data_IF_415780932020
#
_entry.id   IF_415780932020
#
_cell.length_a   1.000
_cell.length_b   1.000
_cell.length_c   1.000
_cell.angle_alpha   90.00
_cell.angle_beta   90.00
_cell.angle_gamma   90.00
#
_symmetry.space_group_name_H-M   'P 1'
#
loop_
_entity.id
_entity.type
_entity.pdbx_description
1 polymer ?
#
# COMPACT_ATOMS: atom_id res chain seq x y z
N UNK A 1 -7.20 -7.99 47.24
CA UNK A 1 -6.54 -7.00 45.81
C UNK A 1 -7.83 -6.12 45.46
N UNK A 2 -8.55 -4.94 45.87
CA UNK A 2 -9.27 -3.76 45.19
C UNK A 2 -8.61 -3.72 43.54
N UNK A 3 -9.29 -4.09 42.24
CA UNK A 3 -8.34 -3.48 40.92
C UNK A 3 -8.79 -2.48 40.74
N UNK A 4 -7.71 -1.82 40.81
CA UNK A 4 -7.63 -0.10 40.54
C UNK A 4 -8.64 0.50 39.45
N UNK A 5 -8.59 1.42 39.50
CA UNK A 5 -9.55 1.98 38.53
C UNK A 5 -9.51 1.66 37.28
N UNK A 6 -10.56 0.68 36.56
CA UNK A 6 -10.50 0.51 35.69
C UNK A 6 -10.45 1.38 34.23
N UNK A 7 -9.53 1.76 33.70
CA UNK A 7 -9.51 2.34 32.14
C UNK A 7 -10.80 1.95 31.56
N UNK A 8 -11.46 2.60 31.27
CA UNK A 8 -12.76 2.00 30.06
C UNK A 8 -12.09 1.86 28.95
N UNK A 9 -12.63 0.99 28.07
CA UNK A 9 -11.90 0.48 27.06
C UNK A 9 -11.88 2.13 25.84
N UNK A 10 -10.85 1.47 24.53
CA UNK A 10 -11.17 2.13 23.27
C UNK A 10 -12.26 2.00 22.49
N UNK A 11 -12.75 2.48 22.07
CA UNK A 11 -13.63 2.74 20.99
C UNK A 11 -13.23 2.02 19.75
N UNK A 12 -11.53 2.12 19.38
CA UNK A 12 -11.21 1.46 18.35
C UNK A 12 -9.43 1.64 18.72
N UNK A 13 -8.76 0.66 18.61
CA UNK A 13 -7.85 0.01 18.36
C UNK A 13 -7.06 -0.18 17.42
N UNK A 14 -5.90 0.72 16.77
CA UNK A 14 -5.54 0.29 15.53
C UNK A 14 -4.25 -0.51 15.81
N UNK A 15 -4.12 -1.37 14.64
CA UNK A 15 -2.34 -2.08 15.01
C UNK A 15 -1.72 -1.83 14.20
N UNK A 16 -0.54 -1.16 13.66
CA UNK A 16 -0.20 -0.83 12.87
C UNK A 16 -0.51 0.53 12.33
N UNK A 17 0.86 1.52 12.45
CA UNK A 17 0.53 3.26 12.19
C UNK A 17 1.06 3.35 10.47
N UNK A 18 0.52 2.72 9.90
CA UNK A 18 1.04 2.63 8.35
C UNK A 18 0.27 3.63 7.41
N UNK A 19 0.37 4.19 6.62
CA UNK A 19 -0.49 5.71 5.44
C UNK A 19 -1.89 4.91 5.75
N UNK A 20 -2.51 3.79 5.69
CA UNK A 20 -3.85 4.00 5.42
C UNK A 20 -4.05 4.08 7.62
N UNK A 21 -3.80 2.95 8.33
CA UNK A 21 -4.15 3.38 9.77
C UNK A 21 -3.90 5.16 10.09
N UNK A 22 -2.94 5.68 9.24
CA UNK A 22 -2.49 6.67 9.95
C UNK A 22 -3.69 7.58 9.33
N UNK A 23 -4.32 7.67 8.34
CA UNK A 23 -5.61 8.33 7.97
C UNK A 23 -7.09 8.18 8.30
N UNK A 24 -6.76 6.63 8.77
CA UNK A 24 -7.96 6.53 9.76
C UNK A 24 -7.53 6.90 11.11
N UNK A 25 -6.51 6.81 11.80
CA UNK A 25 -5.90 8.09 12.66
C UNK A 25 -6.70 9.26 12.84
N UNK A 26 -6.24 9.99 11.60
CA UNK A 26 -6.21 11.94 11.24
C UNK A 26 -7.83 12.03 11.21
N UNK A 27 -8.95 10.58 10.28
CA UNK A 27 -10.26 11.29 10.62
C UNK A 27 -10.80 10.77 11.83
N UNK A 28 -10.56 10.17 12.53
CA UNK A 28 -11.04 9.51 14.38
C UNK A 28 -10.59 10.78 14.87
N UNK A 29 -9.33 11.55 14.79
CA UNK A 29 -9.31 12.62 15.47
C UNK A 29 -10.11 14.19 14.94
N UNK A 30 -11.09 13.87 14.05
CA UNK A 30 -12.16 14.73 13.64
C UNK A 30 -13.53 14.29 14.86
N UNK A 31 -13.60 13.22 15.35
CA UNK A 31 -14.87 12.88 15.42
C UNK A 31 -15.37 13.08 17.21
N UNK A 32 -15.79 13.78 17.77
CA UNK A 32 -15.84 14.14 19.61
C UNK A 32 -16.03 13.55 20.35
N UNK A 33 -15.30 12.86 21.13
CA UNK A 33 -15.78 12.24 21.99
C UNK A 33 -14.75 10.54 21.33
N UNK A 34 -14.92 10.49 20.50
CA UNK A 34 -14.13 9.07 19.64
C UNK A 34 -12.38 8.52 20.84
N UNK A 35 -12.51 7.77 21.15
CA UNK A 35 -11.17 7.06 21.83
C UNK A 35 -11.13 6.05 21.62
N UNK A 36 -9.79 6.86 20.51
CA UNK A 36 -8.74 6.06 19.81
C UNK A 36 -7.36 5.68 19.89
N UNK A 37 -6.45 4.73 19.92
CA UNK A 37 -5.28 4.51 19.75
C UNK A 37 -4.53 3.80 18.74
N UNK A 38 -3.51 4.00 18.33
CA UNK A 38 -2.93 3.42 17.17
C UNK A 38 -1.51 2.64 17.45
N UNK A 39 -1.02 1.47 17.58
CA UNK A 39 -0.09 0.90 17.62
C UNK A 39 1.06 0.82 17.20
N UNK A 40 2.06 1.12 16.97
CA UNK A 40 3.21 0.87 15.78
C UNK A 40 4.16 0.14 16.41
N UNK A 41 4.89 -0.49 16.03
CA UNK A 41 6.20 -1.74 17.00
C UNK A 41 7.68 -0.73 16.88
N UNK A 42 7.58 0.16 15.70
CA UNK A 42 9.13 0.73 14.98
C UNK A 42 9.35 2.32 16.07
N UNK A 43 10.05 2.29 16.21
CA UNK A 43 10.51 3.61 16.91
C UNK A 43 10.09 4.92 16.51
N UNK A 44 9.78 5.15 15.47
CA UNK A 44 9.49 5.90 14.57
C UNK A 44 9.07 5.78 13.59
N UNK A 45 8.05 6.89 12.55
CA UNK A 45 7.56 6.62 11.37
C UNK A 45 9.14 6.61 10.13
N UNK A 46 8.41 5.14 9.07
CA UNK A 46 9.28 5.67 8.19
C UNK A 46 8.88 4.56 6.72
N UNK A 47 8.06 5.49 6.01
CA UNK A 47 7.66 4.54 4.86
C UNK A 47 8.30 4.13 3.57
N UNK A 48 8.92 2.85 3.14
CA UNK A 48 9.58 2.09 2.75
C UNK A 48 11.48 2.86 2.91
N UNK A 49 11.65 2.60 3.77
CA UNK A 49 12.99 4.01 4.02
C UNK A 49 14.06 3.19 2.54
N UNK A 50 13.88 2.19 2.17
CA UNK A 50 15.14 1.52 1.62
C UNK A 50 14.88 1.91 0.14
N UNK A 51 13.74 2.35 -0.60
CA UNK A 51 13.06 2.99 -1.40
C UNK A 51 13.09 4.89 -1.77
N UNK A 52 13.26 5.35 -0.62
CA UNK A 52 13.36 6.84 -1.07
C UNK A 52 13.98 7.27 -1.49
N UNK A 53 14.31 6.77 -2.66
CA UNK A 53 15.61 7.32 -3.62
C UNK A 53 15.25 8.62 -4.06
N UNK A 54 16.76 8.84 -4.19
CA UNK A 54 16.08 10.60 -4.86
C UNK A 54 15.93 10.48 -6.08
N UNK A 55 14.59 11.95 -6.06
CA UNK A 55 13.82 11.78 -7.22
C UNK A 55 12.47 11.04 -7.45
N UNK A 56 12.62 10.16 -7.18
CA UNK A 56 11.35 9.00 -7.05
C UNK A 56 10.41 9.80 -6.63
N UNK A 57 9.24 9.80 -7.43
CA UNK A 57 7.77 10.11 -6.55
C UNK A 57 6.75 9.39 -6.77
N UNK A 58 5.46 9.95 -6.01
CA UNK A 58 4.49 9.18 -5.81
C UNK A 58 3.46 8.88 -7.09
N UNK A 59 3.59 7.84 -7.60
CA UNK A 59 2.37 7.41 -8.20
C UNK A 59 1.25 7.99 -8.49
N UNK A 60 0.24 9.17 -7.68
CA UNK A 60 -0.84 9.10 -7.22
C UNK A 60 -0.99 10.66 -7.19
N UNK A 61 -1.06 11.04 -7.25
CA UNK A 61 -1.30 13.02 -6.54
C UNK A 61 -1.95 13.30 -5.61
N UNK A 62 -1.23 14.43 -4.94
CA UNK A 62 -0.74 14.63 -3.74
C UNK A 62 -2.33 15.01 -3.12
N UNK A 63 -3.61 15.03 -3.60
CA UNK A 63 -4.75 14.72 -3.36
C UNK A 63 -4.86 13.71 -2.44
N UNK A 64 -4.65 12.47 -2.91
CA UNK A 64 -4.47 11.27 -2.52
C UNK A 64 -3.73 11.15 -0.92
N UNK A 65 -3.69 12.08 -0.58
CA UNK A 65 -3.75 12.47 0.87
C UNK A 65 -3.84 11.27 2.10
N UNK A 66 -3.84 11.97 3.17
CA UNK A 66 -4.53 11.03 4.73
C UNK A 66 -5.87 11.24 4.46
N UNK A 67 -6.50 12.54 4.01
CA UNK A 67 -7.67 13.46 4.50
C UNK A 67 -8.90 13.87 3.53
N UNK A 68 -7.70 14.80 2.63
CA UNK A 68 -8.67 15.53 1.56
C UNK A 68 -9.93 15.46 0.84
N UNK A 69 -9.82 13.61 0.26
CA UNK A 69 -10.27 13.35 -0.17
C UNK A 69 -12.26 12.84 0.47
N UNK A 70 -11.88 13.10 1.47
CA UNK A 70 -13.13 12.92 2.13
C UNK A 70 -12.87 14.54 2.85
N UNK A 71 -12.33 14.78 3.93
CA UNK A 71 -12.63 16.21 4.46
C UNK A 71 -11.13 17.08 4.28
N UNK A 72 -11.77 18.02 3.01
CA UNK A 72 -10.46 19.07 2.57
C UNK A 72 -10.04 19.58 4.04
N UNK A 73 -10.73 20.28 4.38
CA UNK A 73 -10.80 21.19 5.66
C UNK A 73 -10.10 20.39 6.78
N UNK A 74 -9.49 19.17 6.99
CA UNK A 74 -9.01 18.84 7.72
C UNK A 74 -7.56 19.06 7.93
N UNK A 75 -7.00 19.45 9.73
CA UNK A 75 -5.58 20.08 9.43
C UNK A 75 -4.69 19.03 9.15
N UNK A 76 -5.08 17.62 8.96
CA UNK A 76 -4.07 16.84 8.41
C UNK A 76 -3.85 17.01 7.28
N UNK A 77 -4.71 17.40 6.34
CA UNK A 77 -4.65 17.54 4.85
C UNK A 77 -2.52 17.78 4.64
N UNK A 78 -2.32 17.44 3.46
CA UNK A 78 -1.14 17.96 2.72
C UNK A 78 -1.17 19.10 2.34
N UNK A 79 -1.53 19.99 1.60
CA UNK A 79 -1.86 21.34 1.95
C UNK A 79 -1.65 21.93 3.28
N UNK A 80 -1.90 21.89 4.54
CA UNK A 80 -2.35 22.69 5.62
C UNK A 80 -1.29 22.11 5.76
N UNK A 81 0.06 20.66 5.67
CA UNK A 81 1.20 20.59 6.23
C UNK A 81 1.88 21.29 5.36
N UNK A 82 2.20 21.70 3.83
CA UNK A 82 3.38 22.09 3.19
C UNK A 82 3.15 23.92 3.96
N UNK A 83 1.46 24.35 3.98
CA UNK A 83 1.59 25.79 4.97
C UNK A 83 2.43 25.91 6.08
N UNK A 84 1.93 24.66 7.58
CA UNK A 84 2.34 24.69 8.34
C UNK A 84 4.39 24.58 8.50
N UNK A 85 4.79 24.37 7.35
CA UNK A 85 6.51 23.90 6.95
C UNK A 85 6.45 25.54 5.87
N UNK A 86 5.76 26.57 6.02
CA UNK A 86 6.09 27.66 5.24
C UNK A 86 6.60 27.47 4.27
N UNK A 87 5.79 26.77 3.22
CA UNK A 87 6.17 25.93 1.58
C UNK A 87 5.25 26.41 0.52
N UNK A 88 4.13 26.87 0.94
CA UNK A 88 3.10 26.87 0.04
C UNK A 88 3.57 27.97 -1.30
N UNK A 89 4.01 29.04 -1.18
CA UNK A 89 3.89 29.89 -2.11
C UNK A 89 5.59 28.64 -2.88
N UNK A 90 6.10 27.96 -2.82
CA UNK A 90 7.11 27.57 -3.99
C UNK A 90 6.36 26.15 -3.55
N UNK A 91 5.71 25.42 -3.21
CA UNK A 91 5.14 24.39 -3.73
C UNK A 91 4.05 24.88 -4.91
N UNK A 92 3.71 25.70 -4.66
CA UNK A 92 2.14 26.34 -5.95
C UNK A 92 2.67 26.90 -7.03
N UNK A 93 4.25 27.34 -7.19
CA UNK A 93 4.84 27.56 -8.54
C UNK A 93 5.68 26.31 -8.65
N UNK A 94 5.81 25.03 -7.95
CA UNK A 94 6.39 24.22 -8.46
C UNK A 94 5.75 23.57 -9.53
N UNK A 95 3.96 23.70 -9.55
CA UNK A 95 3.30 23.11 -9.95
C UNK A 95 3.06 21.83 -10.35
N UNK A 96 3.37 20.51 -9.54
CA UNK A 96 3.75 18.96 -9.41
C UNK A 96 2.05 18.36 -8.69
N UNK A 97 1.51 18.10 -9.81
CA UNK A 97 0.74 17.10 -8.47
C UNK A 97 1.18 15.46 -8.54
N UNK A 98 2.17 15.51 -8.74
CA UNK A 98 3.14 14.13 -8.28
C UNK A 98 4.12 14.61 -7.18
N UNK A 99 4.30 14.36 -5.86
CA UNK A 99 5.11 14.89 -5.03
C UNK A 99 6.26 14.04 -4.78
N UNK A 100 7.45 14.32 -4.54
CA UNK A 100 8.21 13.45 -3.86
C UNK A 100 8.34 12.49 -2.74
N UNK A 101 8.37 11.13 -2.91
CA UNK A 101 8.50 10.18 -1.76
C UNK A 101 8.80 10.91 -0.55
N UNK A 102 10.06 11.02 -0.88
CA UNK A 102 10.53 11.58 0.70
C UNK A 102 9.97 12.84 1.34
N UNK A 103 9.13 13.71 0.18
CA UNK A 103 8.33 15.12 0.69
C UNK A 103 6.82 14.14 1.24
N UNK A 104 6.10 12.61 1.14
CA UNK A 104 4.98 12.54 1.46
C UNK A 104 5.48 11.40 2.80
N UNK A 105 6.49 10.48 3.14
CA UNK A 105 7.27 10.76 4.46
C UNK A 105 7.39 11.43 5.14
N UNK A 106 7.76 12.74 4.85
CA UNK A 106 8.15 13.52 6.09
C UNK A 106 6.49 14.17 6.01
N UNK A 107 5.71 14.27 5.31
CA UNK A 107 3.94 14.33 6.17
C UNK A 107 3.70 13.68 6.87
N UNK A 108 3.91 12.28 6.57
CA UNK A 108 3.29 11.09 7.70
C UNK A 108 4.36 11.21 8.59
N UNK A 109 5.20 11.47 8.60
CA UNK A 109 5.85 11.27 9.86
C UNK A 109 5.32 12.75 10.56
N UNK A 110 4.91 14.04 10.13
CA UNK A 110 4.44 15.52 10.92
C UNK A 110 3.16 15.02 11.67
N UNK A 111 2.24 13.96 10.53
CA UNK A 111 1.06 13.93 11.17
C UNK A 111 1.55 12.83 11.87
N UNK A 112 1.72 11.68 12.13
CA UNK A 112 1.75 10.64 13.20
C UNK A 112 3.15 10.79 14.40
N UNK A 113 3.52 12.18 14.34
CA UNK A 113 3.85 12.72 15.44
C UNK A 113 2.97 13.04 16.38
N UNK A 114 2.19 14.31 15.10
CA UNK A 114 1.72 15.25 16.27
C UNK A 114 -0.05 14.38 16.34
N UNK A 115 -0.21 13.52 15.97
CA UNK A 115 -1.73 13.16 16.41
C UNK A 115 -1.20 12.68 17.59
N UNK A 116 -2.03 12.69 18.92
CA UNK A 116 -2.03 12.17 20.14
C UNK A 116 -2.40 11.03 20.23
N UNK A 117 -3.15 10.72 18.73
CA UNK A 117 -3.58 8.82 19.13
C UNK A 117 -2.66 7.75 18.69
N UNK A 118 -1.16 8.08 18.23
CA UNK A 118 -0.37 7.35 17.27
C UNK A 118 0.52 6.85 19.03
N UNK A 119 0.82 5.85 18.42
CA UNK A 119 1.85 5.16 19.69
C UNK A 119 2.89 4.03 19.09
N UNK A 120 4.20 4.90 18.82
CA UNK A 120 5.41 3.82 18.91
C UNK A 120 6.38 3.27 19.82
N UNK A 121 6.65 2.42 19.22
CA UNK A 121 7.35 1.69 20.37
C UNK A 121 6.23 0.63 20.56
N UNK A 122 4.96 0.20 20.30
CA UNK A 122 4.43 -0.31 20.65
C UNK A 122 3.61 -1.79 19.92
N UNK A 123 4.36 -2.75 20.09
CA UNK A 123 4.49 -4.01 19.03
C UNK A 123 3.14 -4.92 20.10
N UNK A 124 1.89 -4.98 19.21
CA UNK A 124 0.97 -6.02 19.79
C UNK A 124 0.80 -7.17 19.51
N UNK A 125 0.85 -7.94 20.31
CA UNK A 125 1.66 -9.26 20.29
C UNK A 125 0.36 -10.06 19.96
N UNK A 126 -0.43 -9.99 20.82
CA UNK A 126 -2.08 -10.96 20.99
C UNK A 126 -3.29 -10.21 21.16
N UNK A 127 -4.32 -10.55 20.62
CA UNK A 127 -5.67 -10.58 20.43
C UNK A 127 -6.67 -11.60 20.86
N UNK A 128 -7.75 -10.83 21.93
CA UNK A 128 -8.75 -11.97 22.33
C UNK A 128 -9.82 -11.25 22.69
N UNK A 129 -11.08 -11.78 22.63
CA UNK A 129 -12.15 -11.15 22.48
C UNK A 129 -12.55 -12.07 24.28
N UNK A 130 -13.11 -10.69 25.28
CA UNK A 130 -13.28 -10.52 26.65
C UNK A 130 -14.94 -10.73 26.63
N UNK A 131 -15.47 -11.70 26.35
CA UNK A 131 -17.42 -11.80 26.53
C UNK A 131 -17.62 -10.66 27.49
N UNK A 132 -16.99 -10.72 29.30
CA UNK A 132 -17.05 -9.92 30.36
C UNK A 132 -16.86 -8.47 29.88
N UNK A 133 -16.09 -7.92 29.62
CA UNK A 133 -16.40 -6.85 29.24
C UNK A 133 -16.81 -5.74 27.89
N UNK A 134 -17.07 -7.65 26.85
CA UNK A 134 -17.53 -6.85 25.70
C UNK A 134 -16.58 -6.28 24.63
N UNK A 135 -15.69 -6.55 24.92
CA UNK A 135 -14.44 -5.09 23.99
C UNK A 135 -13.06 -6.29 23.82
N UNK A 136 -12.53 -6.50 23.35
CA UNK A 136 -11.37 -7.04 23.43
C UNK A 136 -9.88 -7.22 24.07
N UNK A 137 -9.47 -7.94 24.39
CA UNK A 137 -8.07 -7.47 25.26
C UNK A 137 -7.44 -7.93 24.48
N UNK A 138 -6.11 -6.67 24.59
CA UNK A 138 -5.18 -6.48 23.80
C UNK A 138 -3.78 -6.85 24.41
N UNK A 139 -2.54 -7.64 24.27
CA UNK A 139 -1.92 -7.83 25.02
C UNK A 139 -0.42 -6.77 23.81
N UNK A 140 0.23 -6.34 24.53
CA UNK A 140 1.60 -5.51 23.78
C UNK A 140 2.53 -5.52 24.59
N UNK A 141 3.62 -5.11 24.06
CA UNK A 141 4.76 -4.96 24.03
C UNK A 141 5.00 -3.65 23.97
N UNK A 142 5.66 -3.21 25.10
CA UNK A 142 6.42 -1.83 24.43
C UNK A 142 8.15 -1.85 24.08
N UNK A 143 8.78 -1.09 23.57
CA UNK A 143 9.87 -1.56 22.97
C UNK A 143 10.14 -0.35 22.94
N UNK A 144 11.33 -0.49 23.09
CA UNK A 144 12.54 0.94 22.79
C UNK A 144 12.87 1.08 21.66
N UNK A 145 14.53 2.13 21.22
CA UNK A 145 15.05 2.88 20.30
C UNK A 145 15.61 1.57 19.64
N UNK A 146 16.13 0.72 20.30
CA UNK A 146 16.91 -0.55 19.91
C UNK A 146 16.32 -1.90 19.77
N UNK A 147 15.02 -1.81 19.88
CA UNK A 147 14.33 -2.85 20.08
C UNK A 147 14.41 -3.98 21.15
N UNK A 148 14.93 -3.07 22.32
CA UNK A 148 14.67 -4.12 23.29
C UNK A 148 13.50 -4.17 23.98
N UNK A 149 13.00 -5.25 25.16
CA UNK A 149 11.67 -4.79 25.37
C UNK A 149 11.43 -4.26 26.48
N UNK A 150 10.89 -2.85 26.72
CA UNK A 150 11.21 -2.04 27.79
C UNK A 150 9.80 -2.86 29.08
N UNK A 151 8.78 -3.05 28.64
CA UNK A 151 7.25 -3.67 29.36
C UNK A 151 6.47 -4.73 28.66
N UNK A 152 5.45 -5.52 29.47
CA UNK A 152 4.10 -5.93 28.95
C UNK A 152 3.30 -4.76 29.09
N UNK A 153 1.74 -4.76 28.77
CA UNK A 153 0.97 -4.57 28.65
C UNK A 153 -0.55 -5.00 28.19
N UNK A 154 -1.48 -5.11 29.02
CA UNK A 154 -2.83 -5.06 28.17
C UNK A 154 -3.88 -3.77 28.07
N UNK A 155 -4.58 -4.04 26.78
CA UNK A 155 -5.37 -2.72 26.87
C UNK A 155 -6.90 -3.35 26.53
N UNK A 156 -8.09 -2.78 26.49
CA UNK A 156 -8.78 -3.54 26.09
C UNK A 156 -9.80 -1.93 25.10
N UNK A 157 -10.49 -2.65 23.87
CA UNK A 157 -11.31 -1.82 22.57
C UNK A 157 -12.20 -2.83 22.46
N UNK A 158 -13.48 -2.04 22.28
CA UNK A 158 -14.54 -2.37 21.86
C UNK A 158 -14.37 -2.87 20.44
N UNK A 159 -13.33 -1.85 19.21
CA UNK A 159 -13.15 -3.01 17.92
C UNK A 159 -11.82 -2.19 17.89
N UNK A 160 -11.24 -2.74 16.74
CA UNK A 160 -10.32 -3.00 16.23
C UNK A 160 -9.64 -2.68 14.41
N UNK A 161 -8.53 -2.01 13.82
CA UNK A 161 -8.46 -1.91 13.14
C UNK A 161 -7.25 -2.47 12.30
N UNK A 162 -6.93 -3.08 11.28
CA UNK A 162 -6.04 -4.44 11.44
C UNK A 162 -5.23 -3.66 10.07
N UNK A 163 -4.18 -2.57 9.99
CA UNK A 163 -3.21 -1.83 9.54
C UNK A 163 -1.78 -2.25 9.34
N UNK A 164 -1.31 -3.62 9.10
CA UNK A 164 -0.44 -4.36 9.17
C UNK A 164 0.70 -4.10 8.75
N UNK A 165 0.27 -3.73 7.34
CA UNK A 165 0.92 -3.59 5.75
C UNK A 165 1.30 -5.18 5.35
N UNK A 166 2.01 -4.74 4.44
CA UNK A 166 3.17 -6.25 3.86
C UNK A 166 4.12 -6.77 4.02
N UNK A 167 4.59 -7.76 4.05
CA UNK A 167 5.76 -7.98 4.05
C UNK A 167 6.87 -8.48 2.70
N UNK A 168 7.98 -7.77 2.56
CA UNK A 168 9.00 -8.69 1.32
C UNK A 168 8.91 -9.97 0.72
N UNK A 169 8.60 -10.11 -0.65
CA UNK A 169 8.33 -11.26 -0.78
C UNK A 169 9.66 -11.76 -1.91
N UNK A 170 10.40 -12.42 -1.03
CA UNK A 170 11.39 -13.47 -1.86
C UNK A 170 10.76 -14.51 -2.05
N UNK A 171 11.31 -15.07 -3.54
CA UNK A 171 11.39 -16.34 -4.40
C UNK A 171 11.84 -17.13 -4.00
N UNK A 172 10.71 -18.24 -3.60
CA UNK A 172 11.52 -19.82 -2.79
C UNK A 172 13.25 -19.98 -3.35
N UNK A 173 13.43 -20.06 -4.42
CA UNK A 173 14.64 -20.35 -4.33
C UNK A 173 16.00 -19.53 -4.69
N UNK A 174 15.20 -18.13 -3.48
CA UNK A 174 16.34 -17.45 -3.64
C UNK A 174 16.43 -17.14 -1.95
N UNK A 175 15.60 -17.49 -1.11
CA UNK A 175 15.69 -17.32 0.52
C UNK A 175 16.45 -17.78 1.24
N UNK A 176 17.66 -19.05 0.60
CA UNK A 176 19.05 -19.11 1.34
C UNK A 176 19.48 -18.27 1.23
N UNK A 177 19.82 -17.39 -0.09
CA UNK A 177 21.32 -16.33 -0.64
C UNK A 177 20.71 -15.30 0.33
N UNK A 178 19.40 -14.91 0.63
CA UNK A 178 18.70 -13.56 0.87
C UNK A 178 19.28 -13.41 2.73
N UNK A 179 18.78 -15.13 2.91
CA UNK A 179 19.39 -15.33 4.54
C UNK A 179 20.99 -15.47 5.19
N UNK A 180 21.84 -15.57 3.64
CA UNK A 180 23.26 -15.75 3.82
C UNK A 180 23.49 -13.84 3.91
N UNK A 181 24.13 -13.75 4.70
CA UNK A 181 25.26 -12.44 5.33
C UNK A 181 26.48 -12.55 4.37
N UNK A 182 27.14 -13.52 4.05
CA UNK A 182 27.86 -13.68 2.68
C UNK A 182 27.80 -13.05 1.47
N UNK A 183 26.07 -13.45 1.05
CA UNK A 183 25.47 -13.34 -0.30
C UNK A 183 25.29 -11.66 -0.38
N UNK A 184 25.60 -11.01 -1.65
CA UNK A 184 24.90 -9.59 -1.80
C UNK A 184 23.86 -9.90 -2.62
N UNK A 185 22.64 -10.69 -1.68
CA UNK A 185 21.19 -10.31 -2.42
C UNK A 185 19.99 -9.94 -1.36
N UNK A 186 19.26 -9.25 -1.84
CA UNK A 186 18.59 -8.63 -0.71
C UNK A 186 17.33 -8.41 -1.53
N UNK A 187 16.29 -7.28 -0.84
CA UNK A 187 15.13 -7.24 -0.83
C UNK A 187 15.28 -6.04 -1.30
N UNK A 188 14.52 -5.33 -2.73
CA UNK A 188 14.55 -3.62 -3.06
C UNK A 188 14.03 -2.89 -1.63
N UNK A 189 13.43 -3.49 -0.71
CA UNK A 189 13.04 -2.85 0.98
C UNK A 189 14.30 -2.49 1.47
N UNK A 190 15.65 -2.98 1.23
CA UNK A 190 17.04 -2.70 1.68
C UNK A 190 17.81 -2.13 0.99
N UNK A 191 17.81 -1.46 -0.07
CA UNK A 191 18.06 -0.99 -0.98
C UNK A 191 19.19 -0.74 -0.57
N UNK A 192 18.43 0.99 -0.43
CA UNK A 192 19.50 2.40 -0.30
C UNK A 192 20.15 1.65 0.98
N UNK A 193 20.48 0.71 1.83
CA UNK A 193 20.88 0.55 2.92
C UNK A 193 22.49 -0.32 2.66
N UNK A 194 22.10 -0.69 1.17
CA UNK A 194 23.12 -1.76 0.69
C UNK A 194 24.00 -1.23 -0.71
N UNK A 195 23.26 -0.24 -1.29
CA UNK A 195 23.85 0.71 -1.95
C UNK A 195 25.32 0.80 -2.53
N UNK A 196 25.96 1.28 -1.20
CA UNK A 196 27.08 1.24 -1.55
C UNK A 196 27.73 0.03 -1.99
N UNK A 197 27.24 -1.29 -1.63
CA UNK A 197 28.40 -2.36 -1.62
C UNK A 197 27.65 -2.88 -2.78
N UNK A 198 26.51 -2.50 -2.87
CA UNK A 198 26.25 -3.07 -4.23
C UNK A 198 26.91 -2.25 -5.69
N UNK A 199 27.41 -0.95 -5.56
CA UNK A 199 28.07 -0.31 -6.51
C UNK A 199 29.43 -0.54 -6.57
N UNK A 200 29.73 -1.37 -5.48
CA UNK A 200 31.20 -1.61 -5.68
C UNK A 200 31.13 -3.15 -6.47
N UNK A 201 30.23 -3.60 -6.42
CA UNK A 201 29.89 -4.66 -7.10
C UNK A 201 30.15 -4.81 -8.55
N UNK A 202 31.04 -6.02 -9.24
CA UNK A 202 31.16 -6.19 -10.60
C UNK A 202 29.99 -6.16 -11.43
N UNK A 203 28.93 -7.38 -10.88
CA UNK A 203 27.64 -7.09 -12.09
C UNK A 203 27.06 -7.23 -11.19
N UNK A 204 25.46 -6.56 -11.95
CA UNK A 204 24.24 -6.10 -10.45
C UNK A 204 23.21 -7.01 -11.22
N UNK A 205 22.18 -8.26 -10.89
CA UNK A 205 21.22 -8.18 -10.94
C UNK A 205 19.77 -7.88 -10.78
N UNK A 206 19.05 -7.30 -11.41
CA UNK A 206 17.30 -6.62 -10.78
C UNK A 206 16.57 -7.63 -11.26
N UNK A 207 15.46 -8.43 -10.22
CA UNK A 207 14.71 -9.25 -10.84
C UNK A 207 13.45 -8.43 -10.47
N UNK A 208 12.72 -8.58 -11.07
CA UNK A 208 11.25 -7.61 -10.81
C UNK A 208 11.07 -6.62 -11.88
N UNK A 209 9.48 -6.29 -12.50
CA UNK A 209 9.23 -6.15 -13.12
C UNK A 209 8.24 -4.34 -13.27
N UNK A 210 8.45 -4.38 -11.63
CA UNK A 210 7.57 -3.50 -11.04
C UNK A 210 8.17 -1.76 -10.77
N UNK A 211 7.02 -0.87 -10.66
CA UNK A 211 8.09 0.47 -10.06
C UNK A 211 9.25 0.70 -9.30
N UNK A 212 9.26 -0.18 -8.70
CA UNK A 212 10.66 -0.76 -7.70
C UNK A 212 11.83 -0.84 -8.53
N UNK A 213 11.39 -2.10 -9.54
CA UNK A 213 12.81 -2.46 -9.98
C UNK A 213 13.30 -1.80 -11.07
N UNK A 214 12.61 -0.96 -11.84
CA UNK A 214 13.04 0.43 -12.93
C UNK A 214 13.42 1.33 -11.99
N UNK A 215 13.29 1.92 -10.67
CA UNK A 215 13.82 2.73 -10.16
C UNK A 215 15.14 2.63 -9.54
N UNK A 216 15.32 1.01 -9.10
CA UNK A 216 16.42 0.91 -8.73
C UNK A 216 17.39 0.85 -9.62
N UNK A 217 17.06 0.07 -11.32
CA UNK A 217 17.93 -0.17 -12.41
C UNK A 217 18.28 1.66 -12.68
N UNK A 218 17.36 2.36 -12.35
CA UNK A 218 17.63 3.63 -13.17
C UNK A 218 18.68 4.14 -12.11
N UNK A 219 18.81 4.11 -10.80
CA UNK A 219 19.03 5.01 -9.81
C UNK A 219 20.91 3.93 -9.81
N UNK A 220 20.90 2.81 -9.93
CA UNK A 220 21.94 2.12 -10.62
C UNK A 220 23.04 2.78 -11.47
N UNK A 221 21.93 2.29 -12.95
CA UNK A 221 22.37 2.98 -13.74
C UNK A 221 23.36 4.10 -13.41
N UNK A 222 22.49 5.56 -13.03
CA UNK A 222 22.91 6.69 -13.23
C UNK A 222 24.34 7.14 -12.57
N UNK A 223 24.44 6.30 -11.71
CA UNK A 223 25.83 6.32 -9.99
C UNK A 223 26.69 4.74 -10.89
N UNK A 224 26.79 4.46 -11.94
CA UNK A 224 27.95 3.63 -11.81
C UNK A 224 28.71 3.98 -13.30
N UNK A 225 29.92 4.44 -13.53
CA UNK A 225 30.76 4.85 -14.37
C UNK A 225 30.17 4.14 -15.99
N UNK A 226 30.08 5.28 -16.88
CA UNK A 226 29.85 4.76 -18.25
C UNK A 226 31.02 3.63 -18.98
N UNK A 227 30.26 2.77 -19.60
CA UNK A 227 31.05 1.59 -20.00
C UNK A 227 31.70 0.53 -19.23
N UNK A 228 31.27 0.22 -17.58
CA UNK A 228 31.01 -0.15 -16.38
C UNK A 228 30.51 -0.65 -16.03
N UNK A 229 29.01 -0.46 -16.80
CA UNK A 229 27.61 -0.88 -16.14
C UNK A 229 27.53 -1.82 -15.22
N UNK A 230 27.98 -3.09 -16.22
CA UNK A 230 27.20 -4.32 -15.85
C UNK A 230 25.89 -4.63 -14.99
N UNK A 231 25.19 -4.01 -15.84
CA UNK A 231 23.66 -4.18 -15.09
C UNK A 231 22.15 -5.30 -15.92
N UNK A 232 21.54 -6.21 -15.44
CA UNK A 232 20.99 -6.90 -15.90
C UNK A 232 19.60 -6.62 -15.33
N UNK A 233 18.68 -6.17 -15.98
CA UNK A 233 17.50 -6.30 -15.13
C UNK A 233 16.16 -7.42 -15.83
N UNK A 234 16.20 -8.48 -14.69
CA UNK A 234 15.51 -9.54 -15.58
C UNK A 234 13.76 -9.17 -15.03
N UNK A 235 12.55 -9.66 -16.00
CA UNK A 235 11.08 -9.42 -15.91
C UNK A 235 10.65 -10.71 -15.88
N UNK A 236 9.93 -11.46 -15.02
CA UNK A 236 8.92 -12.19 -15.82
C UNK A 236 7.92 -11.87 -16.75
N UNK A 237 7.51 -10.87 -16.70
CA UNK A 237 6.53 -10.29 -17.44
C UNK A 237 6.73 -10.59 -18.88
N UNK A 238 5.72 -10.57 -20.20
CA UNK A 238 6.68 -10.58 -21.67
C UNK A 238 7.23 -9.25 -22.01
N UNK A 239 6.83 -7.64 -21.63
CA UNK A 239 7.50 -6.97 -21.92
C UNK A 239 7.79 -5.90 -19.98
N UNK A 240 8.26 -5.19 -20.20
CA UNK A 240 8.49 -3.79 -19.59
C UNK A 240 7.18 -3.01 -19.90
N UNK A 241 5.95 -3.34 -19.35
CA UNK A 241 4.85 -2.53 -19.68
C UNK A 241 4.54 -1.32 -18.52
N UNK A 242 4.29 -0.10 -19.05
CA UNK A 242 3.39 1.22 -18.39
C UNK A 242 2.42 0.57 -17.67
N UNK A 243 2.32 1.22 -16.55
CA UNK A 243 0.79 1.40 -15.71
C UNK A 243 0.40 1.98 -16.57
N UNK A 244 -1.28 1.66 -16.12
CA UNK A 244 -2.06 2.22 -17.10
C UNK A 244 -2.64 3.35 -16.31
N UNK A 245 -2.55 4.45 -16.89
CA UNK A 245 -3.05 5.35 -16.60
C UNK A 245 -3.67 6.84 -16.85
N UNK A 246 -4.69 6.12 -18.21
CA UNK A 246 -5.32 6.75 -18.86
C UNK A 246 -6.55 7.04 -17.60
N UNK A 247 -7.57 8.42 -17.78
CA UNK A 247 -8.10 9.26 -17.45
C UNK A 247 -9.45 8.13 -16.39
N UNK A 248 -9.78 7.45 -17.82
CA UNK A 248 -10.84 6.71 -18.08
C UNK A 248 -10.46 5.14 -17.54
N UNK A 249 -9.33 4.77 -17.46
CA UNK A 249 -8.56 3.59 -16.86
C UNK A 249 -8.74 3.58 -15.84
N UNK A 250 -8.14 4.84 -15.35
CA UNK A 250 -8.00 5.18 -13.66
C UNK A 250 -9.62 4.62 -12.56
N UNK A 251 -10.88 5.71 -13.66
CA UNK A 251 -11.53 4.88 -13.07
C UNK A 251 -12.05 3.30 -11.84
N UNK A 252 -11.33 2.82 -12.12
CA UNK A 252 -11.20 1.43 -11.75
C UNK A 252 -10.48 1.46 -10.39
N UNK A 253 -10.10 2.60 -10.07
CA UNK A 253 -9.48 3.34 -8.70
C UNK A 253 -10.32 3.99 -7.67
N UNK A 254 -12.16 3.66 -7.64
CA UNK A 254 -12.84 4.54 -7.36
C UNK A 254 -13.86 3.89 -6.53
N UNK A 255 -14.39 4.39 -5.31
CA UNK A 255 -15.50 3.67 -4.52
C UNK A 255 -16.32 3.07 -5.64
N UNK A 256 -17.01 3.38 -6.80
CA UNK A 256 -17.90 2.74 -7.61
C UNK A 256 -17.54 1.05 -8.28
N UNK A 257 -16.13 1.11 -8.52
CA UNK A 257 -15.31 -0.08 -8.94
C UNK A 257 -15.38 -0.88 -7.36
N UNK A 258 -14.95 -0.42 -6.65
CA UNK A 258 -14.82 -1.12 -5.43
C UNK A 258 -16.22 -1.98 -5.10
N UNK A 259 -17.18 -1.12 -5.07
CA UNK A 259 -18.35 -1.64 -5.15
C UNK A 259 -19.19 -2.67 -5.70
N UNK A 260 -18.64 -2.37 -6.84
CA UNK A 260 -19.48 -3.34 -8.42
C UNK A 260 -18.02 -4.83 -7.89
N UNK A 261 -16.73 -4.16 -7.55
CA UNK A 261 -15.89 -5.35 -7.51
C UNK A 261 -16.48 -6.49 -6.48
N UNK A 262 -16.91 -5.90 -5.28
CA UNK A 262 -17.49 -6.59 -4.13
C UNK A 262 -18.76 -7.36 -4.45
N UNK A 263 -19.35 -7.00 -5.10
CA UNK A 263 -21.13 -7.52 -5.30
C UNK A 263 -20.74 -8.58 -6.55
N UNK A 264 -19.66 -8.91 -7.23
CA UNK A 264 -18.93 -10.13 -8.07
C UNK A 264 -19.46 -11.09 -7.09
N UNK A 265 -19.33 -12.76 -7.99
CA UNK A 265 -19.13 -13.90 -7.15
C UNK A 265 -17.57 -13.98 -7.42
N UNK A 266 -17.59 -14.81 -6.17
CA UNK A 266 -16.00 -15.03 -5.51
C UNK A 266 -14.99 -15.59 -6.97
N UNK A 267 -15.80 -16.84 -7.92
CA UNK A 267 -15.39 -17.53 -8.80
C UNK A 267 -14.84 -16.18 -9.93
N UNK A 268 -15.85 -15.32 -9.82
CA UNK A 268 -15.29 -13.90 -10.80
C UNK A 268 -14.02 -13.12 -10.33
N UNK A 269 -14.17 -12.61 -9.06
CA UNK A 269 -13.13 -12.13 -8.60
C UNK A 269 -11.84 -12.21 -8.72
N UNK A 270 -11.96 -13.71 -8.41
CA UNK A 270 -10.57 -14.60 -8.30
C UNK A 270 -9.90 -14.85 -9.55
N UNK A 271 -10.85 -14.95 -10.84
CA UNK A 271 -10.81 -14.54 -11.80
C UNK A 271 -10.24 -13.24 -12.57
N UNK A 272 -10.37 -12.12 -12.49
CA UNK A 272 -10.36 -10.87 -12.81
C UNK A 272 -9.24 -10.57 -12.33
N UNK A 273 -9.33 -10.43 -10.85
CA UNK A 273 -7.97 -9.66 -10.00
C UNK A 273 -6.46 -9.70 -10.74
N UNK A 274 -6.32 -11.23 -11.14
CA UNK A 274 -4.89 -11.40 -11.85
C UNK A 274 -5.06 -10.63 -13.21
N UNK A 275 -5.95 -10.56 -14.08
CA UNK A 275 -5.64 -9.94 -15.21
C UNK A 275 -5.64 -8.57 -15.06
N UNK A 276 -5.87 -7.69 -14.29
CA UNK A 276 -5.76 -6.37 -13.72
C UNK A 276 -4.75 -6.02 -13.41
N UNK A 277 -3.12 -6.96 -13.71
CA UNK A 277 -1.98 -6.87 -13.48
C UNK A 277 -1.53 -5.01 -13.89
N UNK A 278 -1.73 -4.77 -15.09
CA UNK A 278 -1.15 -3.51 -15.76
C UNK A 278 -1.54 -2.48 -14.82
N UNK A 279 -2.72 -2.16 -13.87
CA UNK A 279 -3.53 -1.53 -13.32
C UNK A 279 -2.65 -1.17 -11.64
N UNK A 280 -1.99 -2.11 -11.12
CA UNK A 280 -0.58 -1.71 -9.86
C UNK A 280 0.51 -2.83 -10.20
N UNK A 281 0.89 -3.39 -11.02
CA UNK A 281 2.17 -3.58 -11.07
C UNK A 281 2.90 -3.43 -12.44
N UNK A 282 2.00 -2.35 -13.22
CA UNK A 282 2.99 -1.85 -14.22
C UNK A 282 4.04 -0.52 -13.84
N UNK A 283 5.09 -0.03 -14.73
CA UNK A 283 5.98 0.73 -14.16
C UNK A 283 5.56 2.30 -14.82
N UNK A 284 6.02 3.28 -13.95
CA UNK A 284 5.39 4.77 -14.61
C UNK A 284 6.03 4.84 -15.62
N UNK A 285 5.20 5.53 -16.97
CA UNK A 285 5.80 6.01 -18.30
C UNK A 285 6.88 6.93 -18.52
N UNK A 286 7.08 8.12 -17.55
CA UNK A 286 8.06 8.45 -17.43
C UNK A 286 9.58 7.75 -16.62
N UNK A 287 9.14 6.85 -15.96
CA UNK A 287 10.69 6.01 -15.39
C UNK A 287 10.87 4.71 -16.21
N UNK A 288 9.98 4.63 -17.27
CA UNK A 288 10.33 4.12 -18.65
C UNK A 288 11.00 4.94 -19.48
N UNK A 289 10.81 5.78 -19.66
CA UNK A 289 11.34 6.93 -20.81
C UNK A 289 12.89 7.45 -20.22
N UNK A 290 12.91 7.89 -18.84
CA UNK A 290 13.89 7.98 -18.19
C UNK A 290 15.42 6.65 -18.36
N UNK A 291 14.69 5.88 -17.72
CA UNK A 291 15.82 4.15 -18.43
C UNK A 291 16.14 4.51 -19.90
N UNK A 292 15.45 4.50 -20.97
CA UNK A 292 15.60 5.19 -22.24
C UNK A 292 16.66 5.90 -22.30
N UNK A 293 16.23 7.45 -21.99
CA UNK A 293 17.03 8.12 -22.33
C UNK A 293 18.82 8.14 -21.61
N UNK A 294 18.66 7.66 -20.22
CA UNK A 294 20.15 7.46 -20.24
C UNK A 294 20.54 6.27 -20.62
N UNK A 295 19.84 5.26 -20.99
CA UNK A 295 20.93 4.22 -22.08
C UNK A 295 20.60 4.52 -23.02
N UNK A 296 20.08 5.61 -23.99
CA UNK A 296 20.54 6.18 -25.15
C UNK A 296 21.55 7.60 -24.74
N UNK A 297 21.69 8.16 -23.64
CA UNK A 297 23.03 9.02 -23.50
C UNK A 297 24.19 8.32 -23.23
N UNK A 298 24.32 7.25 -23.01
CA UNK A 298 25.44 7.01 -22.72
C UNK A 298 26.08 6.10 -23.77
N UNK A 299 25.46 5.78 -24.89
CA UNK A 299 25.37 5.11 -26.41
C UNK A 299 25.99 6.60 -27.56
N UNK A 300 25.90 7.43 -26.73
CA UNK A 300 26.70 8.60 -27.84
C UNK A 300 28.12 8.19 -28.39
N UNK A 301 28.31 7.71 -27.46
CA UNK A 301 30.28 7.42 -27.53
C UNK A 301 29.93 6.04 -28.74
N UNK A 302 29.20 5.48 -29.64
CA UNK A 302 29.16 4.88 -30.36
C UNK A 302 28.97 2.92 -29.67
N UNK A 303 29.74 3.15 -28.78
CA UNK A 303 29.15 2.14 -27.73
C UNK A 303 27.81 1.18 -27.22
N UNK A 304 27.59 0.04 -27.16
CA UNK A 304 26.37 0.02 -26.42
C UNK A 304 26.68 0.38 -24.81
N UNK A 305 25.92 0.29 -23.96
CA UNK A 305 26.25 0.62 -22.33
C UNK A 305 26.09 -0.81 -21.91
N UNK A 306 26.78 -1.23 -20.91
CA UNK A 306 26.83 -2.55 -20.38
C UNK A 306 25.49 -3.21 -19.64
N UNK A 307 24.02 -3.02 -19.87
CA UNK A 307 23.35 -3.27 -19.25
C UNK A 307 22.50 -4.12 -20.33
N UNK A 308 21.71 -5.01 -19.93
CA UNK A 308 20.82 -6.06 -20.21
C UNK A 308 19.72 -5.94 -19.68
N UNK A 309 18.63 -5.91 -20.47
CA UNK A 309 17.57 -6.26 -20.24
C UNK A 309 16.22 -6.79 -20.80
N UNK A 310 15.79 -8.31 -20.14
CA UNK A 310 15.30 -9.56 -20.50
C UNK A 310 13.82 -9.29 -19.89
N UNK A 311 12.76 -8.97 -20.74
CA UNK A 311 11.39 -9.60 -20.53
C UNK A 311 11.05 -10.97 -20.47
N UNK A 312 10.18 -12.04 -19.73
CA UNK A 312 9.85 -13.34 -20.32
C UNK A 312 10.75 -14.31 -19.07
N UNK A 313 11.44 -13.60 -18.57
CA UNK A 313 12.71 -14.31 -17.80
C UNK A 313 12.01 -14.89 -16.76
N UNK A 314 11.83 -16.17 -16.31
CA UNK A 314 11.45 -16.58 -14.46
C UNK A 314 13.27 -17.47 -14.08
N UNK A 315 13.17 -16.54 -12.85
CA UNK A 315 14.14 -17.15 -12.31
C UNK A 315 13.71 -18.66 -11.72
N UNK A 316 14.40 -19.44 -11.78
CA UNK A 316 14.00 -20.94 -11.32
C UNK A 316 14.52 -21.76 -10.44
N UNK A 317 16.16 -21.10 -9.99
CA UNK A 317 17.08 -21.57 -9.12
C UNK A 317 17.92 -20.61 -8.93
N UNK A 318 18.76 -20.56 -7.87
CA UNK A 318 19.91 -19.70 -7.69
C UNK A 318 21.36 -20.57 -6.64
N UNK A 319 22.18 -20.31 -6.69
CA UNK A 319 23.34 -21.33 -5.83
C UNK A 319 24.32 -20.21 -6.14
N UNK A 320 25.78 -20.25 -4.92
CA UNK A 320 26.46 -19.69 -4.88
C UNK A 320 27.89 -20.53 -5.63
N UNK A 321 28.69 -19.83 -6.69
CA UNK A 321 29.79 -20.36 -7.52
C UNK A 321 30.81 -20.89 -6.27
N UNK A 322 31.49 -21.71 -7.02
CA UNK A 322 32.84 -21.90 -6.27
C UNK A 322 33.90 -20.88 -6.00
N UNK A 323 33.77 -19.64 -6.76
CA UNK A 323 33.97 -18.43 -6.54
C UNK A 323 33.14 -17.26 -5.78
N UNK A 324 32.25 -17.46 -5.18
CA UNK A 324 31.45 -16.45 -3.89
C UNK A 324 30.55 -15.74 -4.65
N UNK A 325 30.59 -16.31 -6.37
CA UNK A 325 29.39 -15.58 -6.82
C UNK A 325 28.00 -16.07 -7.18
N UNK A 326 27.02 -15.15 -7.15
CA UNK A 326 25.73 -15.89 -7.37
C UNK A 326 25.60 -16.12 -8.87
N UNK A 327 24.94 -17.77 -9.03
CA UNK A 327 24.50 -18.00 -10.42
C UNK A 327 23.10 -18.52 -10.31
N UNK A 328 22.55 -17.80 -11.19
CA UNK A 328 20.82 -17.71 -11.56
C UNK A 328 20.46 -18.22 -12.25
N UNK A 329 19.77 -20.05 -11.99
CA UNK A 329 18.87 -20.53 -13.02
C UNK A 329 17.98 -19.70 -13.51
N UNK A 330 18.09 -19.53 -14.80
CA UNK A 330 16.35 -19.07 -15.76
C UNK A 330 15.57 -19.30 -16.82
N UNK A 331 14.59 -19.16 -17.12
CA UNK A 331 14.07 -19.91 -17.99
C UNK A 331 13.30 -18.80 -18.80
N UNK A 332 13.26 -18.80 -20.03
CA UNK A 332 12.29 -17.77 -20.97
C UNK A 332 11.30 -18.42 -21.01
N UNK A 333 9.87 -18.30 -21.14
CA UNK A 333 8.79 -19.21 -21.25
C UNK A 333 8.45 -19.26 -22.72
N UNK A 334 8.58 -17.92 -23.25
CA UNK A 334 8.15 -18.13 -24.89
C UNK A 334 9.23 -18.76 -25.79
N UNK A 335 10.63 -18.83 -25.26
CA UNK A 335 11.13 -19.60 -25.97
C UNK A 335 11.12 -20.97 -25.42
N UNK A 336 11.17 -21.90 -24.31
CA UNK A 336 11.13 -22.94 -23.97
C UNK A 336 12.41 -23.21 -23.59
N UNK A 337 13.46 -22.06 -23.57
CA UNK A 337 15.06 -22.04 -22.45
C UNK A 337 15.10 -22.25 -21.56
N UNK A 338 16.25 -22.57 -20.85
CA UNK A 338 16.62 -22.55 -19.96
C UNK A 338 18.27 -22.18 -20.05
N UNK A 339 18.94 -21.19 -19.06
CA UNK A 339 19.93 -20.50 -19.53
C UNK A 339 20.35 -20.51 -17.74
N UNK A 340 21.74 -20.01 -17.20
CA UNK A 340 22.63 -19.61 -16.48
C UNK A 340 23.03 -18.09 -16.07
N UNK A 341 22.95 -17.32 -15.46
CA UNK A 341 23.62 -16.08 -15.61
C UNK A 341 24.28 -16.24 -14.05
N UNK A 342 25.46 -15.60 -14.22
CA UNK A 342 26.12 -15.26 -13.50
C UNK A 342 26.57 -13.70 -12.59
N UNK A 343 26.22 -13.52 -11.55
CA UNK A 343 26.65 -11.97 -11.04
C UNK A 343 27.37 -12.22 -9.45
N UNK A 344 27.53 -10.73 -9.30
CA UNK A 344 28.25 -10.54 -8.32
C UNK A 344 27.04 -10.23 -6.76
N UNK A 345 25.96 -9.48 -7.42
CA UNK A 345 24.76 -9.37 -6.71
C UNK A 345 23.47 -9.31 -7.31
N UNK A 346 22.05 -9.88 -6.37
CA UNK A 346 20.91 -9.43 -6.60
C UNK A 346 20.44 -8.20 -5.87
N UNK A 347 19.19 -7.83 -6.65
CA UNK A 347 18.10 -7.56 -5.64
C UNK A 347 17.05 -7.18 -6.91
N UNK A 348 16.05 -7.75 -5.18
CA UNK A 348 14.89 -8.65 -5.36
C UNK A 348 14.12 -7.25 -5.52
N UNK A 349 13.17 -6.98 -6.76
CA UNK A 349 12.66 -6.36 -6.89
C UNK A 349 11.10 -6.91 -7.57
N UNK A 350 10.92 -8.07 -5.89
CA UNK A 350 9.57 -8.87 -6.26
C UNK A 350 8.50 -8.47 -5.41
N UNK A 351 8.40 -7.67 -4.88
CA UNK A 351 7.18 -6.99 -4.27
C UNK A 351 7.09 -7.31 -2.91
N UNK A 352 5.24 -6.98 -2.68
CA UNK A 352 5.48 -7.24 -1.16
C UNK A 352 4.28 -8.62 -1.48
N UNK A 353 3.49 -9.10 -0.12
CA UNK A 353 2.96 -9.90 0.09
C UNK A 353 2.10 -9.76 1.35
N UNK A 354 0.70 -10.17 1.64
CA UNK A 354 0.30 -9.58 2.92
C UNK A 354 1.26 -10.63 4.18
N UNK A 355 1.07 -9.88 5.31
CA UNK A 355 1.70 -9.74 6.18
C UNK A 355 1.18 -11.00 7.09
N UNK A 356 1.52 -12.31 7.11
CA UNK A 356 1.13 -13.20 8.47
C UNK A 356 0.32 -12.34 9.64
N UNK A 357 -0.47 -12.47 10.01
CA UNK A 357 -1.18 -12.71 11.61
C UNK A 357 -2.02 -13.40 12.17
N UNK A 358 -1.51 -14.92 12.14
CA UNK A 358 -1.71 -16.24 12.27
C UNK A 358 -1.78 -15.82 13.93
N UNK A 359 -0.63 -15.44 14.33
CA UNK A 359 -0.10 -15.43 15.84
C UNK A 359 -0.81 -14.15 16.58
N UNK A 360 -0.76 -12.91 15.72
CA UNK A 360 -1.42 -11.57 16.50
C UNK A 360 -3.33 -12.38 16.65
N UNK A 361 -3.62 -13.09 15.60
CA UNK A 361 -5.20 -13.45 15.61
C UNK A 361 -5.65 -14.90 15.94
N UNK A 362 -4.56 -15.77 16.64
CA UNK A 362 -4.39 -16.78 16.79
C UNK A 362 -6.27 -17.11 17.38
N UNK A 363 -6.08 -16.41 18.43
CA UNK A 363 -7.78 -16.25 19.19
C UNK A 363 -9.18 -16.12 18.61
N UNK A 364 -8.91 -15.54 17.87
CA UNK A 364 -9.97 -15.04 17.06
C UNK A 364 -10.15 -15.67 15.99
N UNK A 365 -9.01 -16.49 15.71
CA UNK A 365 -9.00 -17.55 14.11
C UNK A 365 -10.61 -18.87 14.41
N UNK A 366 -10.59 -19.30 15.51
CA UNK A 366 -12.01 -19.88 15.09
C UNK A 366 -13.18 -19.36 14.65
N UNK A 367 -13.06 -18.57 15.23
CA UNK A 367 -14.53 -17.07 14.80
C UNK A 367 -14.18 -16.01 13.12
N UNK A 368 -13.27 -16.05 12.60
CA UNK A 368 -13.36 -15.61 11.32
C UNK A 368 -13.95 -16.73 10.30
N UNK A 369 -14.81 -16.31 10.07
CA UNK A 369 -15.81 -16.43 8.77
C UNK A 369 -14.55 -16.50 7.41
N UNK A 370 -14.73 -17.69 6.52
CA UNK A 370 -13.68 -17.92 5.38
C UNK A 370 -14.51 -18.01 4.23
N UNK A 371 -13.78 -17.89 3.45
CA UNK A 371 -14.34 -18.75 1.63
C UNK A 371 -14.04 -19.74 1.54
N UNK A 372 -14.73 -19.95 -0.08
CA UNK A 372 -14.06 -20.90 -0.16
C UNK A 372 -12.66 -21.53 -0.84
N UNK A 373 -11.90 -20.92 -0.36
CA UNK A 373 -10.40 -20.57 -0.75
C UNK A 373 -9.61 -20.53 0.82
N UNK A 374 -9.99 -20.38 1.85
CA UNK A 374 -9.52 -20.29 3.30
C UNK A 374 -9.51 -19.19 3.23
N UNK A 375 -9.66 -18.18 2.46
CA UNK A 375 -9.05 -16.52 3.32
C UNK A 375 -10.38 -15.88 4.07
N UNK A 376 -10.09 -15.17 5.22
CA UNK A 376 -10.65 -14.00 5.80
C UNK A 376 -12.30 -13.39 4.49
N UNK A 377 -13.18 -13.58 5.09
CA UNK A 377 -14.31 -13.24 4.64
C UNK A 377 -14.34 -11.34 4.72
N UNK A 378 -14.62 -10.70 3.98
CA UNK A 378 -14.41 -9.10 4.89
C UNK A 378 -15.67 -8.57 4.08
N UNK A 379 -16.55 -7.91 4.30
CA UNK A 379 -17.74 -7.44 4.21
C UNK A 379 -17.56 -5.89 3.32
N UNK A 380 -18.46 -5.03 3.30
CA UNK A 380 -18.23 -3.72 2.63
C UNK A 380 -18.16 -2.47 3.49
N UNK A 381 -18.26 -2.68 4.81
CA UNK A 381 -17.86 -1.97 6.21
C UNK A 381 -16.11 -2.19 6.30
N UNK A 382 -15.79 -3.23 5.52
CA UNK A 382 -13.99 -3.45 5.56
C UNK A 382 -13.92 -3.80 6.90
N UNK A 383 -15.03 -4.94 7.35
CA UNK A 383 -15.27 -5.96 8.43
C UNK A 383 -14.55 -7.24 8.23
N UNK A 384 -13.80 -7.65 9.10
CA UNK A 384 -13.68 -9.32 9.15
C UNK A 384 -15.06 -10.21 9.17
N UNK A 385 -15.84 -10.70 8.85
CA UNK A 385 -16.90 -11.17 9.27
C UNK A 385 -16.67 -12.14 10.07
N UNK A 386 -16.82 -12.14 11.50
CA UNK A 386 -16.63 -12.97 12.77
C UNK A 386 -17.97 -13.52 12.87
N UNK A 387 -17.70 -14.92 14.09
CA UNK A 387 -18.76 -15.38 14.18
C UNK A 387 -19.81 -14.86 15.69
N UNK A 388 -21.24 -14.74 15.52
CA UNK A 388 -22.33 -13.73 16.38
C UNK A 388 -21.63 -13.68 17.54
N UNK A 389 -20.78 -14.70 18.42
CA UNK A 389 -20.41 -14.74 19.99
C UNK A 389 -18.97 -13.31 20.17
N UNK A 390 -18.72 -12.98 18.78
CA UNK A 390 -18.06 -11.68 18.77
C UNK A 390 -18.74 -10.41 18.76
N UNK A 391 -19.14 -9.52 19.50
CA UNK A 391 -20.08 -8.12 19.32
C UNK A 391 -19.25 -7.00 18.77
N UNK A 392 -17.77 -7.43 19.02
CA UNK A 392 -16.64 -6.26 18.81
C UNK A 392 -16.69 -6.36 17.41
N UNK A 393 -16.50 -5.49 16.04
CA UNK A 393 -15.59 -5.33 14.99
C UNK A 393 -14.08 -5.04 14.95
N UNK A 394 -13.85 -6.09 13.81
CA UNK A 394 -12.65 -5.98 13.26
C UNK A 394 -12.47 -5.47 11.98
N UNK A 395 -11.63 -4.24 12.04
CA UNK A 395 -11.98 -3.54 10.49
C UNK A 395 -10.29 -4.20 9.90
N UNK A 396 -10.21 -4.28 8.54
CA UNK A 396 -9.12 -4.72 7.84
C UNK A 396 -8.51 -3.24 7.09
N UNK A 397 -7.04 -3.46 7.07
CA UNK A 397 -7.05 -2.03 5.82
C UNK A 397 -6.11 -2.83 4.96
N UNK A 398 -6.05 -2.90 3.77
CA UNK A 398 -5.04 -3.40 2.05
C UNK A 398 -4.65 -5.22 2.70
N UNK A 399 -5.37 -5.29 3.50
CA UNK A 399 -5.52 -6.77 3.61
C UNK A 399 -6.74 -7.60 2.54
N UNK A 400 -7.81 -6.75 2.16
CA UNK A 400 -8.92 -7.26 1.77
C UNK A 400 -9.07 -7.28 -0.23
N UNK A 401 -8.13 -7.37 -0.74
CA UNK A 401 -7.15 -7.55 -2.09
C UNK A 401 -8.75 -8.61 -2.98
N UNK A 402 -8.93 -9.98 -2.44
CA UNK A 402 -9.40 -10.86 -2.86
C UNK A 402 -11.18 -10.44 -2.54
N UNK A 403 -11.45 -9.25 -2.28
CA UNK A 403 -12.88 -8.58 -1.99
C UNK A 403 -13.28 -7.48 -2.33
N UNK A 404 -12.39 -6.64 -2.49
CA UNK A 404 -12.20 -5.54 -3.12
C UNK A 404 -11.80 -4.58 -3.95
N UNK A 405 -10.92 -5.71 -4.54
CA UNK A 405 -10.38 -5.51 -6.08
C UNK A 405 -8.96 -4.67 -6.13
N UNK A 406 -8.35 -4.69 -7.05
CA UNK A 406 -7.24 -3.87 -7.18
C UNK A 406 -7.15 -2.08 -6.47
N UNK A 407 -8.22 -1.56 -6.22
CA UNK A 407 -7.94 -0.24 -5.14
C UNK A 407 -7.70 -0.22 -3.99
N UNK A 408 -7.22 -1.51 -3.24
CA UNK A 408 -7.08 -1.72 -1.98
C UNK A 408 -5.46 -1.08 -1.42
N UNK A 409 -5.04 -1.54 -2.49
CA UNK A 409 -3.33 -0.80 -2.17
C UNK A 409 -3.28 0.55 -2.11
N UNK A 410 -4.66 0.91 -3.32
CA UNK A 410 -4.27 2.53 -3.65
C UNK A 410 -4.32 3.71 -2.63
N UNK A 411 -3.24 4.70 -2.48
CA UNK A 411 -3.77 6.02 -1.20
C UNK A 411 -5.18 6.46 -1.68
N UNK A 412 -5.01 6.56 -2.87
CA UNK A 412 -6.62 7.40 -3.24
C UNK A 412 -7.79 7.02 -2.59
N UNK A 413 -7.62 5.83 -2.13
CA UNK A 413 -9.34 4.92 -1.90
C UNK A 413 -8.75 5.06 -0.47
N UNK A 414 -7.30 5.62 0.62
CA UNK A 414 -6.72 5.43 2.13
C UNK A 414 -8.15 6.25 2.68
N UNK A 415 -8.23 7.55 2.61
CA UNK A 415 -9.61 8.59 2.99
C UNK A 415 -10.82 8.13 2.96
N UNK A 416 -11.37 7.56 1.76
CA UNK A 416 -12.55 7.17 1.19
C UNK A 416 -12.74 5.74 2.29
N UNK A 417 -12.10 4.66 2.84
CA UNK A 417 -11.86 3.70 3.48
C UNK A 417 -12.01 3.83 4.74
N UNK A 418 -10.80 4.78 5.40
CA UNK A 418 -11.14 5.22 6.48
C UNK A 418 -12.43 5.56 7.03
N UNK A 419 -13.30 6.64 6.25
CA UNK A 419 -14.18 7.49 6.32
C UNK A 419 -15.25 6.61 6.39
N UNK A 420 -15.46 5.16 5.59
CA UNK A 420 -16.18 4.01 5.98
C UNK A 420 -16.04 3.69 7.43
N UNK A 421 -15.22 3.12 7.59
CA UNK A 421 -14.76 2.47 9.27
C UNK A 421 -15.27 3.84 10.48
N UNK A 422 -14.97 5.25 9.82
CA UNK A 422 -15.61 5.65 11.27
C UNK A 422 -17.16 5.92 10.80
N UNK A 423 -17.75 5.66 9.92
CA UNK A 423 -19.08 6.07 9.71
C UNK A 423 -19.67 4.54 10.40
N UNK A 424 -19.49 3.61 10.20
CA UNK A 424 -19.63 2.13 10.77
C UNK A 424 -19.31 1.96 12.15
N UNK A 425 -18.12 2.56 12.56
CA UNK A 425 -17.81 2.79 14.15
C UNK A 425 -19.03 3.28 14.92
N UNK A 426 -19.22 4.67 14.64
CA UNK A 426 -20.04 5.65 14.98
C UNK A 426 -21.47 5.32 15.18
N UNK A 427 -21.95 4.64 13.86
CA UNK A 427 -23.27 4.11 13.60
C UNK A 427 -24.07 5.13 12.94
N UNK A 428 -23.55 6.19 12.66
CA UNK A 428 -24.08 6.95 11.71
C UNK A 428 -22.94 7.71 10.22
N UNK A 429 -23.74 8.42 9.32
CA UNK A 429 -22.73 8.96 8.75
C UNK A 429 -22.06 10.29 9.19
N UNK A 430 -21.00 9.87 9.48
CA UNK A 430 -20.23 11.17 10.14
C UNK A 430 -19.94 12.02 8.72
N UNK A 431 -19.03 11.02 8.41
CA UNK A 431 -18.18 11.54 6.99
C UNK A 431 -19.62 11.42 6.19
N UNK A 432 -20.26 12.83 4.77
CA UNK A 432 -21.17 11.83 4.00
C UNK A 432 -20.01 11.65 2.98
N UNK A 433 -20.65 10.18 2.23
CA UNK A 433 -19.45 9.54 1.34
C UNK A 433 -20.50 10.14 -0.18
N UNK A 434 -19.76 10.49 -1.12
CA UNK A 434 -20.54 10.33 -2.50
C UNK A 434 -21.63 8.37 -3.08
N UNK A 435 -22.02 8.95 -3.44
CA UNK A 435 -23.27 7.44 -3.97
C UNK A 435 -22.26 7.12 -5.19
N UNK A 436 -21.69 8.45 -6.13
CA UNK A 436 -21.18 7.90 -7.71
C UNK A 436 -19.84 8.99 -7.40
N UNK A 437 -18.89 8.07 -8.06
CA UNK A 437 -16.96 8.53 -7.84
C UNK A 437 -17.04 8.20 -9.33
N UNK A 438 -17.29 7.96 -10.51
CA UNK A 438 -16.96 7.49 -11.35
C UNK A 438 -17.94 8.21 -12.27
N UNK A 439 -17.16 8.81 -13.87
CA UNK A 439 -18.08 8.22 -14.75
C UNK A 439 -18.93 7.29 -15.47
N UNK A 440 -18.18 6.60 -15.42
CA UNK A 440 -18.21 4.83 -15.71
C UNK A 440 -19.46 4.25 -15.19
N UNK A 441 -20.45 3.56 -15.48
CA UNK A 441 -21.36 2.84 -14.72
C UNK A 441 -20.36 0.98 -14.72
N UNK A 442 -20.65 0.88 -13.88
CA UNK A 442 -19.59 -0.49 -13.84
C UNK A 442 -20.59 -1.96 -13.77
N UNK A 443 -21.04 -2.45 -14.68
CA UNK A 443 -21.88 -3.76 -14.38
C UNK A 443 -23.64 -2.99 -15.20
N UNK A 444 -24.27 -4.26 -15.07
CA UNK A 444 -25.32 -4.17 -15.90
C UNK A 444 -26.43 -3.93 -14.77
N UNK A 445 -26.51 -3.19 -14.32
CA UNK A 445 -28.06 -2.84 -12.74
C UNK A 445 -28.99 -2.17 -13.54
N UNK A 446 -29.66 -2.31 -12.77
CA UNK A 446 -31.13 -1.37 -13.21
C UNK A 446 -31.22 -0.06 -12.71
N UNK A 447 -30.84 0.05 -12.28
CA UNK A 447 -30.81 1.78 -11.59
C UNK A 447 -30.70 2.65 -12.84
N UNK A 448 -30.03 3.11 -13.46
CA UNK A 448 -30.11 3.95 -14.31
C UNK A 448 -30.97 4.43 -15.36
N UNK A 449 -32.07 3.73 -15.93
CA UNK A 449 -33.47 3.92 -16.18
C UNK A 449 -34.31 4.40 -15.54
N UNK A 450 -34.58 4.45 -14.36
CA UNK A 450 -35.67 4.64 -13.46
C UNK A 450 -35.53 5.82 -12.98
N UNK A 451 -34.76 6.83 -12.91
CA UNK A 451 -34.47 8.08 -12.38
C UNK A 451 -34.46 9.18 -13.06
N UNK A 452 -33.89 8.42 -14.47
CA UNK A 452 -33.99 9.46 -15.54
C UNK A 452 -35.73 10.05 -15.92
N UNK A 453 -36.49 9.31 -15.96
CA UNK A 453 -38.10 9.34 -16.36
C UNK A 453 -38.13 10.11 -15.16
N UNK A 454 -38.16 10.08 -13.85
CA UNK A 454 -38.60 11.06 -12.83
C UNK A 454 -38.21 12.12 -12.28
N UNK A 455 -37.17 12.75 -13.10
CA UNK A 455 -36.61 13.75 -13.14
C UNK A 455 -37.04 15.05 -13.78
N UNK A 456 -38.06 14.80 -14.33
CA UNK A 456 -38.33 15.65 -15.87
C UNK A 456 -39.43 16.16 -16.43
N UNK A 457 -40.37 16.43 -15.02
CA UNK A 457 -41.86 16.71 -14.96
C UNK A 457 -42.01 17.17 -14.11
N UNK A 458 -41.63 18.42 -13.65
CA UNK A 458 -41.62 19.03 -12.22
C UNK A 458 -41.75 20.75 -12.79
N UNK A 459 -42.88 21.33 -13.40
CA UNK A 459 -43.47 22.96 -13.16
C UNK A 459 -42.42 23.68 -13.25
N UNK A 460 -42.69 24.99 -14.47
CA UNK A 460 -42.71 26.09 -14.30
C UNK A 460 -43.57 26.71 -15.99
N UNK A 461 -45.00 26.81 -15.82
CA UNK A 461 -45.66 27.64 -16.07
C UNK A 461 -46.08 29.03 -15.60
N UNK A 462 -45.65 30.28 -16.04
CA UNK A 462 -46.00 31.23 -15.16
C UNK A 462 -46.92 31.55 -16.24
N UNK A 463 -47.91 32.38 -14.62
CA UNK A 463 -48.91 32.75 -15.89
C UNK A 463 -48.17 34.47 -15.91
N UNK A 464 -48.58 35.16 -17.19
CA UNK A 464 -49.11 36.71 -17.50
C UNK A 464 -49.45 36.97 -17.09
N UNK A 465 -49.28 38.24 -16.09
CA UNK A 465 -50.41 39.26 -16.02
C UNK A 465 -50.10 40.58 -16.82
N UNK A 466 -51.19 40.78 -17.49
CA UNK A 466 -51.07 42.06 -18.05
C UNK A 466 -51.37 43.22 -17.19
N UNK A 467 -50.66 44.66 -17.37
CA UNK A 467 -51.62 45.66 -17.39
C UNK A 467 -52.08 46.46 -15.82
N UNK A 468 -51.56 47.20 -15.55
CA UNK A 468 -51.73 48.82 -15.61
C UNK A 468 -50.78 49.62 -15.60
#
# INVERSE_FOLDING_TARGET
MTPGPRTPPLDLLGVGAGPFNLSLAALADGVPGLRAAFHEQRAAFHWHPGLLIEGATLQVPFLADLVSLVEPTSPWSYLNYIKVRRRLFPFYFAERFHIHRSEFDNYLRWVSTELPSTRFGHRVDTVAWDPGQGAFAVEFTRLGPDGETLRTGLTHARNLALGVGTAPHVPEPLRELVRDPASLVLHSADYLAQRDRLLAARHITVVGSGQSGAEVLLDLLRSRPEGAEGLTWLARTPAFAPMEYSKIGLEQFTPDYTRYFHGLPQATRDRLLPRQWQLYKGVSGDTLGDIHDELYRRSLGGDWPDVTLTPGIEVTGAATTGEGRIELSVEHGQQEAKGRLVTDAVVLATGYRERPVDTLLAALDPYVVRDEAGRPQVDAAQRLVLATEIAGSVFVQNAERHTHGVGTPDLGLAAWRSAVIVNALTGKEFYPLPERTAFTTFGLGTQDRDDRDRGGRGTSARPAEERR
#
